data_IF_491847490721
#
_entry.id   IF_491847490721
#
_cell.length_a   1.000
_cell.length_b   1.000
_cell.length_c   1.000
_cell.angle_alpha   90.00
_cell.angle_beta   90.00
_cell.angle_gamma   90.00
#
_symmetry.space_group_name_H-M   'P 1'
#
loop_
_entity.id
_entity.type
_entity.pdbx_description
1 polymer ?
#
# COMPACT_ATOMS: atom_id res chain seq x y z
N UNK A 1 24.69 34.20 -4.20
CA UNK A 1 23.60 34.43 -3.20
C UNK A 1 22.80 33.59 -3.38
N UNK A 2 22.45 32.44 -2.28
CA UNK A 2 21.19 31.41 -2.52
C UNK A 2 20.32 31.98 -1.55
N UNK A 3 19.03 32.69 -2.18
CA UNK A 3 18.04 32.99 -1.66
C UNK A 3 17.40 31.63 -0.63
N UNK A 4 17.85 31.54 0.45
CA UNK A 4 16.98 30.86 0.99
C UNK A 4 15.52 30.74 1.32
N UNK A 5 14.69 30.41 0.52
CA UNK A 5 13.50 31.00 0.48
C UNK A 5 12.85 29.91 1.80
N UNK A 6 12.62 30.84 3.00
CA UNK A 6 11.71 30.66 4.05
C UNK A 6 10.64 29.93 3.85
N UNK A 7 10.70 28.80 4.08
CA UNK A 7 9.19 27.96 4.36
C UNK A 7 8.57 28.43 5.51
N UNK A 8 7.27 28.72 4.90
CA UNK A 8 6.41 29.09 6.50
C UNK A 8 6.20 27.85 7.35
N UNK A 9 6.28 28.36 8.51
CA UNK A 9 6.24 27.25 9.78
C UNK A 9 4.63 27.33 10.16
N UNK A 10 4.03 26.97 9.38
CA UNK A 10 2.01 27.37 9.72
C UNK A 10 1.54 25.17 8.68
N UNK A 11 0.78 24.92 10.19
CA UNK A 11 0.36 23.51 9.57
C UNK A 11 0.08 23.40 7.94
N UNK A 12 -0.87 24.45 7.48
CA UNK A 12 -2.07 24.33 6.42
C UNK A 12 -1.15 24.62 5.04
N UNK A 13 0.25 25.34 5.26
CA UNK A 13 1.49 25.23 4.18
C UNK A 13 2.26 24.23 4.14
N UNK A 14 2.21 23.38 5.37
CA UNK A 14 3.43 21.88 5.33
C UNK A 14 2.89 20.91 4.09
N UNK A 15 3.92 20.62 3.05
CA UNK A 15 3.82 19.81 2.66
C UNK A 15 2.88 18.21 2.91
N UNK A 16 3.74 18.17 4.03
CA UNK A 16 3.73 16.87 4.82
C UNK A 16 2.34 16.73 5.31
N UNK A 17 1.93 17.67 6.09
CA UNK A 17 0.81 17.62 6.15
C UNK A 17 -0.30 17.34 5.41
N UNK A 18 -0.34 18.37 3.61
CA UNK A 18 -1.27 17.44 3.15
C UNK A 18 -1.26 16.39 2.43
N UNK A 19 -0.19 15.42 2.55
CA UNK A 19 -0.08 14.15 2.12
C UNK A 19 -0.69 13.10 3.50
N UNK A 20 -0.13 13.54 4.81
CA UNK A 20 -0.49 12.65 5.80
C UNK A 20 -2.14 12.91 5.52
N UNK A 21 -3.08 14.23 5.45
CA UNK A 21 -4.16 14.41 5.51
C UNK A 21 -4.83 13.96 5.14
N UNK A 22 -4.33 13.73 3.54
CA UNK A 22 -4.77 13.14 2.39
C UNK A 22 -5.32 11.49 2.43
N UNK A 23 -3.81 11.12 2.80
CA UNK A 23 -3.90 10.05 3.24
C UNK A 23 -4.64 9.57 3.77
N UNK A 24 -4.91 10.23 5.13
CA UNK A 24 -6.06 9.59 6.49
C UNK A 24 -7.43 9.49 5.62
N UNK A 25 -7.69 10.45 5.02
CA UNK A 25 -8.90 10.92 3.66
C UNK A 25 -9.46 9.99 2.89
N UNK A 26 -8.21 9.36 2.47
CA UNK A 26 -8.58 8.64 1.08
C UNK A 26 -8.93 7.08 1.98
N UNK A 27 -7.60 6.25 2.93
CA UNK A 27 -7.91 5.27 4.04
C UNK A 27 -9.60 5.11 4.63
N UNK A 28 -9.92 6.67 4.96
CA UNK A 28 -11.24 6.63 5.13
C UNK A 28 -12.18 6.41 4.19
N UNK A 29 -11.99 6.55 2.91
CA UNK A 29 -12.87 6.71 1.45
C UNK A 29 -13.22 5.01 1.57
N UNK A 30 -11.57 4.14 1.26
CA UNK A 30 -11.91 2.67 1.12
C UNK A 30 -12.21 2.35 2.18
N UNK A 31 -12.52 2.53 3.59
CA UNK A 31 -12.93 1.30 4.79
C UNK A 31 -14.30 1.09 4.36
N UNK A 32 -15.74 1.44 3.98
CA UNK A 32 -17.10 0.94 3.19
C UNK A 32 -16.98 0.39 2.29
N UNK A 33 -16.14 0.00 1.43
CA UNK A 33 -15.95 -0.59 0.50
C UNK A 33 -15.01 -1.49 0.55
N UNK A 34 -14.07 -1.58 1.51
CA UNK A 34 -13.24 -3.07 1.93
C UNK A 34 -13.91 -3.47 2.92
N UNK A 35 -14.62 -2.94 3.83
CA UNK A 35 -15.41 -3.79 4.82
C UNK A 35 -16.16 -4.64 4.06
N UNK A 36 -16.98 -4.07 2.87
CA UNK A 36 -17.38 -5.53 1.75
C UNK A 36 -17.14 -6.75 1.80
N UNK A 37 -15.73 -6.82 1.49
CA UNK A 37 -14.87 -7.51 0.85
C UNK A 37 -14.00 -8.11 2.72
N UNK A 38 -14.30 -7.52 4.01
CA UNK A 38 -13.60 -8.08 4.95
C UNK A 38 -12.05 -7.46 5.17
N UNK A 39 -11.64 -6.87 4.48
CA UNK A 39 -9.91 -6.13 4.47
C UNK A 39 -10.10 -4.92 4.56
N UNK A 40 -9.12 -4.69 5.69
CA UNK A 40 -8.33 -3.34 5.83
C UNK A 40 -7.81 -3.07 4.45
N UNK A 41 -7.40 -1.13 4.76
CA UNK A 41 -6.63 -0.69 3.22
C UNK A 41 -5.02 -1.66 3.39
N UNK A 42 -4.03 -1.78 4.26
CA UNK A 42 -2.75 -2.82 4.04
C UNK A 42 -3.35 -3.90 3.40
N UNK A 43 -4.30 -4.48 4.17
CA UNK A 43 -4.65 -5.81 4.16
C UNK A 43 -4.94 -6.22 2.14
N UNK A 44 -5.91 -4.81 1.41
CA UNK A 44 -6.34 -4.76 0.83
C UNK A 44 -4.64 -4.61 -0.59
N UNK A 45 -4.09 -3.92 0.01
CA UNK A 45 -2.43 -3.67 -0.42
C UNK A 45 -1.68 -4.95 -0.78
N UNK A 46 -1.77 -5.51 0.15
CA UNK A 46 -1.38 -6.90 0.19
C UNK A 46 -1.59 -8.03 -0.70
N UNK A 47 -3.39 -7.95 -0.72
CA UNK A 47 -3.55 -9.02 -1.79
C UNK A 47 -3.39 -8.76 -3.10
N UNK A 48 -3.30 -7.06 -3.33
CA UNK A 48 -2.81 -6.68 -4.40
C UNK A 48 -1.33 -6.93 -5.22
N UNK A 49 -0.71 -7.39 -4.49
CA UNK A 49 0.95 -7.99 -4.48
C UNK A 49 0.22 -9.16 -5.08
N UNK A 50 -0.24 -9.84 -4.48
CA UNK A 50 -0.89 -11.92 -4.55
C UNK A 50 -1.20 -11.75 -5.63
N UNK A 51 -2.30 -10.90 -5.94
CA UNK A 51 -3.01 -10.67 -7.21
C UNK A 51 -2.32 -10.61 -8.36
N UNK A 52 -0.82 -9.54 -8.44
CA UNK A 52 -0.19 -9.23 -9.62
C UNK A 52 0.83 -11.10 -9.66
N UNK A 53 1.51 -11.13 -8.65
CA UNK A 53 2.19 -12.40 -8.38
C UNK A 53 2.33 -13.00 -7.40
N UNK A 54 1.84 -14.29 -7.57
CA UNK A 54 1.81 -15.31 -6.54
C UNK A 54 3.11 -15.69 -5.82
N UNK A 55 3.16 -16.40 -4.51
CA UNK A 55 4.47 -16.97 -3.92
C UNK A 55 5.39 -16.08 -3.50
N UNK A 56 5.42 -15.30 -2.87
CA UNK A 56 6.11 -14.49 -2.72
C UNK A 56 6.46 -14.68 -1.76
N UNK A 57 8.17 -13.57 -1.06
CA UNK A 57 8.17 -13.82 0.47
C UNK A 57 7.86 -12.54 1.76
N UNK A 58 7.77 -12.76 2.45
CA UNK A 58 7.58 -11.56 3.28
C UNK A 58 7.89 -10.77 3.37
N UNK A 59 9.56 -10.73 3.34
CA UNK A 59 10.72 -9.53 2.44
C UNK A 59 10.02 -8.78 1.23
N UNK A 60 9.60 -9.62 0.23
CA UNK A 60 9.51 -9.15 -0.85
C UNK A 60 7.55 -8.19 -0.62
N UNK A 61 7.04 -8.50 -0.20
CA UNK A 61 5.87 -8.07 0.64
C UNK A 61 6.32 -6.91 1.22
N UNK A 62 6.76 -7.01 1.96
CA UNK A 62 7.00 -5.92 3.13
C UNK A 62 8.33 -4.89 1.89
N UNK A 63 9.09 -4.99 1.24
CA UNK A 63 9.87 -4.21 0.53
C UNK A 63 8.47 -3.68 -0.78
N UNK A 64 7.95 -3.62 -1.20
CA UNK A 64 6.58 -3.49 -1.91
C UNK A 64 5.78 -2.49 -1.15
N UNK A 65 5.39 -2.82 0.05
CA UNK A 65 4.77 -1.54 0.61
C UNK A 65 5.31 -0.79 1.42
N UNK A 66 6.83 -0.57 1.17
CA UNK A 66 7.76 0.75 1.73
C UNK A 66 7.51 0.34 3.17
N UNK A 67 7.10 -0.82 4.09
CA UNK A 67 7.13 -1.36 5.44
C UNK A 67 8.45 -2.04 6.08
N UNK A 68 8.50 -2.39 7.10
CA UNK A 68 9.51 -3.35 7.33
C UNK A 68 8.64 -4.83 8.18
N UNK A 69 9.39 -5.65 7.69
CA UNK A 69 9.04 -7.34 8.00
C UNK A 69 8.06 -7.15 9.71
N UNK A 70 8.28 -6.64 10.35
CA UNK A 70 8.28 -6.44 11.81
C UNK A 70 6.55 -5.77 11.83
N UNK A 71 6.35 -5.07 10.86
CA UNK A 71 5.27 -4.58 10.54
C UNK A 71 3.75 -5.37 9.89
N UNK A 72 4.63 -6.08 8.55
CA UNK A 72 4.08 -6.96 7.50
C UNK A 72 3.48 -8.15 8.36
N UNK A 73 4.21 -8.58 9.39
CA UNK A 73 3.86 -10.12 9.68
C UNK A 73 2.48 -10.40 10.13
N UNK A 74 2.38 -9.38 11.41
CA UNK A 74 0.98 -9.74 11.88
C UNK A 74 -0.28 -9.30 10.81
N UNK A 75 -0.06 -8.46 9.65
CA UNK A 75 -1.11 -8.48 8.87
C UNK A 75 -1.46 -9.59 8.21
N UNK A 76 -0.42 -10.46 7.52
CA UNK A 76 -0.62 -11.60 6.87
C UNK A 76 -1.08 -12.70 7.74
N UNK A 77 -0.80 -12.79 9.21
CA UNK A 77 -1.39 -13.60 10.05
C UNK A 77 -2.90 -13.47 10.22
N UNK A 78 -3.40 -12.42 10.09
CA UNK A 78 -4.52 -11.90 10.22
C UNK A 78 -5.36 -12.31 8.80
N UNK A 79 -4.82 -12.08 7.50
CA UNK A 79 -5.02 -12.72 5.97
C UNK A 79 -5.05 -13.96 6.37
N UNK A 80 -4.00 -14.95 6.61
CA UNK A 80 -4.20 -16.19 7.20
C UNK A 80 -4.73 -17.12 7.90
N UNK A 81 -5.54 -16.20 9.13
CA UNK A 81 -6.58 -16.28 9.94
C UNK A 81 -8.08 -16.23 9.42
N UNK A 82 -8.02 -15.36 7.76
CA UNK A 82 -9.30 -15.22 6.64
C UNK A 82 -9.61 -16.20 6.16
N UNK A 83 -8.51 -17.17 6.04
CA UNK A 83 -8.39 -18.33 4.95
C UNK A 83 -7.79 -17.18 3.25
N UNK A 84 -7.68 -16.12 3.09
CA UNK A 84 -6.90 -15.68 2.16
C UNK A 84 -5.53 -16.25 1.81
N UNK A 85 -4.85 -16.54 2.42
CA UNK A 85 -3.64 -16.91 2.07
C UNK A 85 -3.25 -18.32 3.38
N UNK A 86 -1.73 -18.32 2.50
CA UNK A 86 -1.14 -19.44 3.37
C UNK A 86 0.20 -19.03 3.84
N UNK A 87 0.77 -19.61 4.60
CA UNK A 87 2.51 -19.15 4.74
C UNK A 87 3.37 -20.45 4.90
N UNK A 88 3.83 -20.53 3.83
CA UNK A 88 4.83 -21.81 3.76
C UNK A 88 6.72 -21.61 3.75
N UNK A 89 7.15 -22.45 4.30
CA UNK A 89 8.55 -22.44 4.88
C UNK A 89 9.15 -22.86 3.82
N UNK A 90 10.35 -22.28 3.24
CA UNK A 90 10.91 -22.77 2.26
C UNK A 90 12.00 -23.64 2.38
N UNK A 91 11.71 -24.74 1.39
CA UNK A 91 12.49 -26.03 1.62
C UNK A 91 14.17 -25.54 1.61
N UNK A 92 14.79 -25.01 0.99
CA UNK A 92 15.51 -24.96 0.38
C UNK A 92 16.65 -23.96 1.80
N UNK A 93 15.51 -22.92 1.97
CA UNK A 93 16.36 -21.80 2.87
C UNK A 93 14.91 -21.96 4.13
N UNK A 94 14.87 -22.62 4.90
CA UNK A 94 14.14 -22.36 6.31
C UNK A 94 13.55 -20.94 6.65
N UNK A 95 14.93 -20.40 6.60
CA UNK A 95 14.58 -18.63 7.06
C UNK A 95 13.38 -17.53 6.31
N UNK A 96 13.27 -18.16 4.87
CA UNK A 96 12.33 -17.94 3.93
C UNK A 96 10.89 -18.25 4.39
N UNK A 97 10.11 -17.43 4.60
CA UNK A 97 8.56 -17.45 4.69
C UNK A 97 7.71 -17.28 3.33
N UNK A 98 7.34 -18.06 2.15
CA UNK A 98 6.27 -17.74 1.31
C UNK A 98 4.91 -17.63 1.53
N UNK A 99 4.36 -16.93 0.88
CA UNK A 99 3.10 -16.13 1.06
C UNK A 99 2.19 -16.61 -0.28
N UNK A 100 1.39 -17.66 -0.44
CA UNK A 100 0.40 -17.89 -1.14
C UNK A 100 -0.85 -17.68 -1.01
N UNK A 101 -1.78 -17.15 -2.47
CA UNK A 101 -3.19 -17.32 -2.47
C UNK A 101 -3.90 -19.01 -1.80
N UNK A 102 -5.14 -18.68 -1.10
CA UNK A 102 -6.01 -20.03 -1.27
C UNK A 102 -6.89 -19.41 -2.31
N UNK A 103 -7.59 -20.37 -2.45
CA UNK A 103 -8.63 -20.35 -3.57
C UNK A 103 -9.65 -19.62 -2.72
N UNK A 104 -9.66 -19.25 -1.74
CA UNK A 104 -10.81 -17.89 -1.32
C UNK A 104 -9.81 -16.75 -1.59
N UNK A 105 -8.44 -16.33 -1.53
CA UNK A 105 -7.68 -15.34 -2.14
C UNK A 105 -8.25 -15.26 -3.33
N UNK A 106 -7.80 -16.15 -3.92
CA UNK A 106 -8.14 -16.07 -5.37
C UNK A 106 -9.54 -15.38 -6.11
N UNK A 107 -10.51 -16.10 -5.21
CA UNK A 107 -11.38 -16.09 -5.85
C UNK A 107 -12.61 -14.57 -5.07
N UNK A 108 -11.88 -13.91 -4.03
CA UNK A 108 -11.76 -12.41 -3.39
C UNK A 108 -11.62 -11.66 -4.95
N UNK A 109 -10.42 -11.49 -5.62
CA UNK A 109 -10.07 -10.97 -6.91
C UNK A 109 -10.96 -10.89 -7.56
N UNK A 110 -11.90 -11.51 -7.98
CA UNK A 110 -13.27 -11.19 -8.60
C UNK A 110 -14.24 -9.67 -7.97
N UNK A 111 -14.20 -10.16 -6.39
CA UNK A 111 -15.22 -9.20 -6.04
C UNK A 111 -14.42 -7.84 -5.88
N UNK A 112 -12.94 -7.56 -5.20
CA UNK A 112 -12.08 -6.43 -5.39
C UNK A 112 -12.15 -5.74 -6.90
N UNK A 113 -12.67 -6.26 -7.88
CA UNK A 113 -12.39 -5.67 -9.32
C UNK A 113 -12.93 -4.50 -9.44
N UNK A 114 -14.15 -3.87 -8.42
CA UNK A 114 -14.84 -2.67 -8.35
C UNK A 114 -14.39 -1.60 -7.88
N UNK A 115 -13.20 -2.02 -6.61
CA UNK A 115 -12.90 -1.52 -5.75
C UNK A 115 -12.36 0.15 -6.37
N UNK A 116 -11.04 -0.07 -7.40
CA UNK A 116 -10.61 1.36 -7.87
C UNK A 116 -11.81 1.88 -8.69
N UNK A 117 -12.36 1.33 -9.35
CA UNK A 117 -13.69 2.74 -9.98
C UNK A 117 -14.17 2.94 -8.92
N UNK A 118 -14.74 2.92 -7.93
CA UNK A 118 -15.06 3.33 -6.58
C UNK A 118 -14.46 4.68 -5.94
N UNK A 119 -13.57 4.12 -5.82
CA UNK A 119 -12.57 5.12 -4.92
C UNK A 119 -12.32 5.94 -6.15
N UNK A 120 -12.26 5.53 -7.69
CA UNK A 120 -11.94 6.64 -8.79
C UNK A 120 -13.00 7.81 -8.72
N UNK A 121 -14.45 7.44 -8.11
CA UNK A 121 -15.30 8.28 -8.38
C UNK A 121 -15.48 8.83 -7.27
N UNK A 122 -15.13 8.29 -5.91
CA UNK A 122 -14.68 9.20 -4.54
C UNK A 122 -14.37 10.62 -4.64
N UNK A 123 -12.82 10.20 -5.63
CA UNK A 123 -11.98 11.68 -5.90
C UNK A 123 -12.42 12.88 -6.34
N UNK A 124 -13.61 12.83 -7.52
CA UNK A 124 -14.27 13.53 -8.12
C UNK A 124 -13.01 14.50 -9.29
N UNK A 125 -12.26 13.50 -9.24
CA UNK A 125 -10.62 14.12 -9.98
C UNK A 125 -11.13 13.24 -11.93
N UNK A 126 -10.27 14.11 -12.41
CA UNK A 126 -10.02 13.40 -13.53
C UNK A 126 -9.46 12.80 -13.68
N UNK A 127 -9.07 11.42 -14.73
CA UNK A 127 -8.10 10.24 -15.03
C UNK A 127 -6.45 11.18 -14.68
N UNK A 128 -6.44 11.90 -15.90
CA UNK A 128 -5.23 12.68 -16.04
C UNK A 128 -4.99 13.67 -14.67
N UNK A 129 -5.78 14.17 -13.89
CA UNK A 129 -5.17 14.79 -12.46
C UNK A 129 -4.58 13.80 -11.37
N UNK A 130 -5.34 12.54 -11.46
CA UNK A 130 -4.84 11.64 -10.42
C UNK A 130 -3.23 10.68 -11.04
N UNK A 131 -3.53 10.35 -12.46
CA UNK A 131 -2.09 9.90 -13.02
C UNK A 131 -0.84 10.70 -13.12
N UNK A 132 -0.98 12.04 -13.03
CA UNK A 132 0.07 13.23 -12.82
C UNK A 132 0.40 13.56 -10.99
N UNK A 133 -0.70 13.19 -10.86
CA UNK A 133 -0.48 13.50 -8.81
C UNK A 133 0.17 12.36 -8.69
N UNK A 134 -0.37 11.00 -8.88
CA UNK A 134 0.85 9.90 -8.75
C UNK A 134 2.02 10.06 -8.62
N UNK A 135 2.70 10.51 -10.71
CA UNK A 135 3.85 10.20 -11.56
C UNK A 135 4.69 11.40 -10.08
N UNK A 136 3.88 12.81 -9.63
CA UNK A 136 4.67 13.43 -8.48
C UNK A 136 5.06 12.93 -7.57
N UNK A 137 3.91 12.19 -7.01
CA UNK A 137 4.17 11.62 -5.28
C UNK A 137 5.05 10.26 -5.17
N UNK A 138 5.24 9.62 -6.69
CA UNK A 138 6.12 8.49 -7.75
C UNK A 138 7.54 9.24 -7.08
N UNK A 139 7.83 9.82 -7.81
CA UNK A 139 9.27 10.67 -8.21
C UNK A 139 9.74 11.69 -6.72
N UNK A 140 8.56 12.11 -5.89
CA UNK A 140 9.21 12.50 -4.57
C UNK A 140 9.54 11.56 -3.60
N UNK A 141 8.88 10.82 -3.50
CA UNK A 141 9.00 9.00 -2.79
C UNK A 141 10.64 8.57 -3.32
N UNK A 142 11.08 8.53 -4.91
CA UNK A 142 12.44 8.45 -5.27
C UNK A 142 13.38 9.16 -4.59
N UNK A 143 13.23 10.19 -4.46
CA UNK A 143 14.57 11.39 -4.30
C UNK A 143 14.35 11.14 -3.11
N UNK A 144 13.11 11.19 -2.14
CA UNK A 144 13.75 10.92 -0.50
C UNK A 144 14.35 9.50 -0.29
N UNK A 145 14.05 8.46 -0.73
CA UNK A 145 14.75 7.40 -0.58
C UNK A 145 16.22 7.57 -1.11
N UNK A 146 16.16 7.58 -2.23
CA UNK A 146 17.99 8.59 -2.33
C UNK A 146 18.27 9.27 -1.39
N UNK A 147 17.81 10.32 -0.71
CA UNK A 147 18.35 10.97 0.01
C UNK A 147 18.85 10.39 1.86
N UNK A 148 17.72 9.60 2.30
CA UNK A 148 17.99 8.91 3.71
C UNK A 148 18.80 7.35 3.38
N UNK A 149 19.40 6.67 2.13
CA UNK A 149 20.13 5.62 1.73
C UNK A 149 21.64 6.41 1.90
N UNK A 150 21.50 8.42 2.22
CA UNK A 150 22.86 8.98 2.07
C UNK A 150 23.24 8.99 3.32
N UNK A 151 22.51 9.12 4.14
CA UNK A 151 22.63 9.58 5.81
C UNK A 151 21.98 7.69 6.94
#
# INVERSE_FOLDING_TARGET
>A
MTQRTAFPVTLDEQLCFALYSTSLAMTKAYKPILDRLGLTYPQYLTMLILWESDDVTVKDIAARLNLDSATVTPLLKRLESQGFIERVRGTEDERLVFIRLTRSGVALKRSAREVPGEIFCATQQTPEFLMRLRSDLQQLRGTLNDYLERY
#
